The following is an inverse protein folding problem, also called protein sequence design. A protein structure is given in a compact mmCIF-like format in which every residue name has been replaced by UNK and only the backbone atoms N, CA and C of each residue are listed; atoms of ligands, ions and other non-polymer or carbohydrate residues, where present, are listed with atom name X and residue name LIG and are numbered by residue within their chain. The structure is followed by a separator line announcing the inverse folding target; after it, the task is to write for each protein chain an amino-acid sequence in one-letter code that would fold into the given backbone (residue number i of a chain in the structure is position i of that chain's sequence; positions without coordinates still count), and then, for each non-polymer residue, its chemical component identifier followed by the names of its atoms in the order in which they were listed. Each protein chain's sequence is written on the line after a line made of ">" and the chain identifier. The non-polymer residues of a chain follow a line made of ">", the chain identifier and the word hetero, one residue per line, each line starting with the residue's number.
data_IF_251955769295
#
_entry.id   IF_251955769295
#
_cell.length_a   1.000
_cell.length_b   1.000
_cell.length_c   1.000
_cell.angle_alpha   90.00
_cell.angle_beta   90.00
_cell.angle_gamma   90.00
#
_symmetry.space_group_name_H-M   'P 1'
#
loop_
_entity.id
_entity.type
_entity.pdbx_description
1 polymer ?
#
# COMPACT_ATOMS: atom_id res chain seq x y z
N UNK A 1 30.64 -55.58 -21.28
CA UNK A 1 31.37 -55.42 -19.91
C UNK A 1 31.20 -53.87 -19.46
N UNK A 2 30.73 -53.61 -18.57
CA UNK A 2 31.27 -53.38 -17.27
C UNK A 2 31.91 -53.04 -16.59
N UNK A 3 31.75 -51.18 -16.40
CA UNK A 3 31.64 -50.95 -14.60
C UNK A 3 31.66 -49.70 -14.65
N UNK A 4 30.48 -49.24 -14.20
CA UNK A 4 29.81 -48.60 -12.78
C UNK A 4 31.57 -48.53 -12.08
N UNK A 5 31.81 -47.29 -10.76
CA UNK A 5 30.41 -46.39 -10.29
C UNK A 5 31.07 -44.96 -9.73
N UNK A 6 31.03 -44.18 -9.38
CA UNK A 6 30.96 -43.70 -8.02
C UNK A 6 31.73 -42.69 -8.09
N UNK A 7 31.91 -40.93 -7.93
CA UNK A 7 31.19 -40.30 -6.68
C UNK A 7 31.07 -39.09 -6.50
N UNK A 8 30.17 -38.35 -7.02
CA UNK A 8 29.25 -37.56 -6.20
C UNK A 8 29.55 -36.46 -5.49
N UNK A 9 28.53 -35.10 -5.10
CA UNK A 9 29.02 -33.96 -4.40
C UNK A 9 29.75 -32.73 -4.66
N UNK A 10 29.10 -32.11 -5.32
CA UNK A 10 28.56 -30.57 -4.39
C UNK A 10 28.13 -29.90 -5.25
N UNK A 11 26.63 -30.04 -5.56
CA UNK A 11 25.84 -28.78 -5.97
C UNK A 11 24.09 -29.02 -4.99
N UNK A 12 24.67 -28.65 -4.05
CA UNK A 12 23.23 -28.23 -3.38
C UNK A 12 23.31 -27.07 -2.26
N UNK A 13 22.92 -26.04 -2.68
CA UNK A 13 22.38 -25.01 -1.04
C UNK A 13 22.51 -23.77 -1.83
N UNK A 14 21.72 -23.26 -2.70
CA UNK A 14 21.51 -21.87 -3.29
C UNK A 14 20.19 -21.60 -3.51
N UNK A 15 19.14 -23.11 -4.10
CA UNK A 15 18.08 -23.14 -4.89
C UNK A 15 16.19 -22.56 -4.17
N UNK A 16 17.09 -23.10 -2.39
CA UNK A 16 15.64 -23.32 -1.77
C UNK A 16 14.60 -22.54 -2.00
N UNK A 17 15.30 -20.85 -1.99
CA UNK A 17 13.95 -19.77 -1.50
C UNK A 17 13.30 -19.31 -2.69
N UNK A 18 13.70 -19.11 -3.88
CA UNK A 18 12.85 -18.61 -5.44
C UNK A 18 12.24 -19.77 -5.78
N UNK A 19 12.40 -21.16 -5.53
CA UNK A 19 11.04 -22.04 -6.20
C UNK A 19 10.16 -22.52 -5.35
N UNK A 20 9.71 -22.14 -3.77
CA UNK A 20 8.44 -22.47 -3.12
C UNK A 20 7.69 -21.62 -3.64
N UNK A 21 7.62 -20.06 -4.09
CA UNK A 21 6.70 -18.75 -4.28
C UNK A 21 6.31 -19.38 -5.48
N UNK A 22 7.00 -19.37 -6.46
CA UNK A 22 6.60 -19.84 -7.73
C UNK A 22 5.65 -21.38 -8.08
N UNK A 23 6.02 -22.34 -7.13
CA UNK A 23 4.95 -23.58 -7.06
C UNK A 23 4.07 -23.69 -6.19
N UNK A 24 4.09 -22.40 -5.13
CA UNK A 24 2.57 -21.66 -4.22
C UNK A 24 1.59 -21.01 -5.91
N UNK A 25 2.11 -20.14 -6.40
CA UNK A 25 1.24 -19.17 -7.64
C UNK A 25 0.96 -20.13 -8.20
N UNK A 26 1.54 -21.15 -9.16
CA UNK A 26 1.08 -22.72 -10.24
C UNK A 26 -0.10 -23.43 -9.06
N UNK A 27 0.28 -23.55 -8.24
CA UNK A 27 -0.97 -24.26 -7.62
C UNK A 27 -2.26 -23.97 -6.81
N UNK A 28 -2.03 -21.99 -6.50
CA UNK A 28 -2.94 -21.25 -6.76
C UNK A 28 -3.91 -21.26 -7.62
N UNK A 29 -3.21 -20.93 -9.13
CA UNK A 29 -3.66 -20.62 -10.28
C UNK A 29 -4.72 -22.15 -10.46
N UNK A 30 -3.82 -23.24 -9.97
CA UNK A 30 -4.65 -24.67 -10.39
C UNK A 30 -6.19 -24.71 -9.85
N UNK A 31 -5.78 -24.49 -8.28
CA UNK A 31 -7.22 -24.20 -7.47
C UNK A 31 -7.70 -23.35 -8.12
N UNK A 32 -7.45 -22.08 -8.60
CA UNK A 32 -8.65 -20.92 -9.30
C UNK A 32 -8.89 -21.48 -10.07
N UNK A 33 -8.89 -22.48 -10.88
CA UNK A 33 -9.02 -23.12 -12.53
C UNK A 33 -10.53 -23.66 -12.16
N UNK A 34 -10.02 -24.07 -11.14
CA UNK A 34 -10.96 -25.29 -10.50
C UNK A 34 -11.98 -24.74 -9.67
N UNK A 35 -11.66 -23.72 -8.85
CA UNK A 35 -12.42 -22.95 -7.32
C UNK A 35 -12.37 -21.31 -7.69
N UNK A 36 -12.69 -20.79 -9.07
CA UNK A 36 -12.92 -19.58 -9.19
C UNK A 36 -13.52 -19.21 -8.20
N UNK A 37 -12.70 -17.76 -7.74
CA UNK A 37 -13.69 -16.77 -7.14
C UNK A 37 -14.82 -15.87 -7.26
N UNK A 38 -15.69 -15.69 -6.79
CA UNK A 38 -17.12 -15.33 -7.36
C UNK A 38 -17.08 -13.65 -8.07
N UNK A 39 -16.05 -13.00 -7.78
CA UNK A 39 -15.69 -12.22 -8.82
C UNK A 39 -14.98 -12.92 -10.53
N UNK A 40 -13.65 -13.56 -10.53
CA UNK A 40 -13.53 -14.28 -11.25
C UNK A 40 -14.64 -15.44 -12.06
N UNK A 41 -15.76 -15.28 -11.57
CA UNK A 41 -17.03 -16.29 -12.43
C UNK A 41 -17.85 -15.05 -13.00
N UNK A 42 -17.94 -14.07 -12.31
CA UNK A 42 -18.71 -12.80 -13.12
C UNK A 42 -18.00 -12.53 -14.25
N UNK A 43 -16.72 -12.38 -14.22
CA UNK A 43 -15.95 -11.89 -15.82
C UNK A 43 -16.41 -12.77 -16.60
N UNK A 44 -16.65 -14.17 -16.08
CA UNK A 44 -16.50 -15.23 -17.35
C UNK A 44 -18.37 -15.03 -17.74
N UNK A 45 -19.04 -14.25 -17.31
CA UNK A 45 -20.58 -14.34 -17.76
C UNK A 45 -20.71 -13.90 -19.01
N UNK A 46 -21.09 -15.27 -19.87
CA UNK A 46 -21.28 -15.13 -21.11
C UNK A 46 -22.47 -14.09 -21.24
N UNK A 47 -22.32 -13.05 -22.06
CA UNK A 47 -23.24 -11.70 -22.14
C UNK A 47 -24.74 -12.37 -22.85
N UNK A 48 -24.37 -13.55 -24.01
CA UNK A 48 -25.66 -13.86 -24.52
C UNK A 48 -26.85 -14.68 -23.29
N UNK A 49 -26.34 -15.74 -22.46
CA UNK A 49 -27.07 -15.58 -21.55
C UNK A 49 -27.76 -14.61 -20.31
N UNK A 50 -26.52 -14.26 -19.56
CA UNK A 50 -27.69 -12.96 -19.36
C UNK A 50 -29.04 -11.69 -20.28
N UNK A 51 -28.21 -11.88 -21.57
CA UNK A 51 -29.58 -10.95 -22.39
C UNK A 51 -30.69 -11.27 -22.42
N UNK A 52 -30.78 -13.10 -22.85
CA UNK A 52 -31.71 -13.61 -22.74
C UNK A 52 -32.57 -14.28 -21.33
N UNK A 53 -31.79 -14.27 -20.02
CA UNK A 53 -32.80 -13.94 -19.17
C UNK A 53 -32.99 -12.61 -18.95
N UNK A 54 -32.47 -11.24 -19.32
CA UNK A 54 -32.93 -10.36 -19.22
C UNK A 54 -34.50 -10.00 -19.72
N UNK A 55 -34.31 -10.54 -21.36
CA UNK A 55 -35.75 -10.61 -22.05
C UNK A 55 -36.32 -11.37 -21.41
N UNK A 56 -36.42 -12.60 -20.75
CA UNK A 56 -37.41 -13.38 -19.79
C UNK A 56 -37.80 -12.46 -18.81
N UNK A 57 -37.06 -11.64 -18.19
CA UNK A 57 -37.49 -11.05 -17.36
C UNK A 57 -38.69 -10.16 -17.63
N UNK A 58 -37.87 -9.52 -18.70
CA UNK A 58 -39.15 -8.45 -18.80
C UNK A 58 -40.37 -8.44 -19.33
N UNK A 59 -40.40 -9.88 -20.48
CA UNK A 59 -41.70 -10.26 -21.14
C UNK A 59 -42.51 -10.59 -19.56
N UNK A 60 -41.83 -11.09 -18.62
CA UNK A 60 -42.71 -12.00 -17.41
C UNK A 60 -43.74 -10.95 -16.20
N UNK A 61 -44.73 -10.57 -16.22
CA UNK A 61 -45.63 -10.01 -15.60
C UNK A 61 -45.49 -10.31 -14.32
N UNK A 62 -45.26 -8.81 -13.45
CA UNK A 62 -45.08 -8.35 -12.18
C UNK A 62 -45.80 -9.40 -11.20
N UNK A 63 -45.45 -10.20 -10.19
CA UNK A 63 -46.40 -10.73 -9.35
C UNK A 63 -46.62 -12.26 -9.41
N UNK A 64 -47.41 -12.89 -9.43
CA UNK A 64 -47.18 -14.40 -9.43
C UNK A 64 -46.23 -15.07 -10.39
N UNK A 65 -46.43 -14.76 -11.78
CA UNK A 65 -45.66 -15.13 -12.90
C UNK A 65 -43.99 -15.16 -12.69
N UNK A 66 -44.10 -14.02 -12.07
CA UNK A 66 -42.32 -13.65 -11.40
C UNK A 66 -41.93 -14.54 -10.58
N UNK A 67 -42.84 -14.61 -9.37
CA UNK A 67 -42.34 -15.74 -8.51
C UNK A 67 -42.92 -17.14 -8.54
N UNK A 68 -43.71 -17.67 -9.87
CA UNK A 68 -43.28 -19.02 -10.75
C UNK A 68 -42.23 -19.32 -11.36
N UNK A 69 -41.53 -18.20 -12.51
CA UNK A 69 -39.99 -17.72 -12.70
C UNK A 69 -39.30 -17.91 -12.01
N UNK A 70 -39.29 -17.56 -10.77
CA UNK A 70 -38.30 -17.52 -9.65
C UNK A 70 -38.29 -18.69 -9.25
N UNK A 71 -39.05 -19.60 -8.89
CA UNK A 71 -38.95 -21.23 -8.30
C UNK A 71 -38.42 -21.84 -9.41
N UNK A 72 -38.29 -21.75 -10.99
CA UNK A 72 -37.41 -22.43 -12.04
C UNK A 72 -36.51 -21.80 -12.31
N UNK A 73 -35.82 -20.69 -12.59
CA UNK A 73 -34.43 -20.31 -12.15
C UNK A 73 -33.13 -21.45 -11.78
N UNK A 74 -32.66 -21.75 -12.75
CA UNK A 74 -30.83 -22.16 -12.11
C UNK A 74 -30.05 -21.64 -11.33
N UNK A 75 -29.17 -22.22 -10.91
CA UNK A 75 -28.22 -22.15 -10.20
C UNK A 75 -27.25 -20.52 -10.79
N UNK A 76 -26.93 -21.47 -12.28
CA UNK A 76 -26.43 -20.30 -13.56
C UNK A 76 -27.23 -19.25 -13.53
N UNK A 77 -28.73 -19.74 -13.71
CA UNK A 77 -29.25 -18.37 -13.83
C UNK A 77 -29.36 -17.46 -12.79
N UNK A 78 -29.62 -17.76 -11.30
CA UNK A 78 -29.20 -16.76 -10.33
C UNK A 78 -27.91 -16.13 -9.96
N UNK A 79 -26.95 -16.59 -10.65
CA UNK A 79 -25.70 -15.68 -11.14
C UNK A 79 -25.66 -13.92 -11.59
N UNK A 80 -26.40 -14.38 -12.49
CA UNK A 80 -27.09 -13.17 -13.41
C UNK A 80 -27.67 -12.01 -12.65
N UNK A 81 -28.62 -12.37 -11.92
CA UNK A 81 -29.45 -11.27 -10.83
C UNK A 81 -29.14 -10.22 -10.68
N UNK A 82 -27.82 -10.17 -9.81
CA UNK A 82 -26.84 -8.59 -9.38
C UNK A 82 -26.24 -7.64 -10.57
N UNK A 83 -25.75 -8.77 -11.51
CA UNK A 83 -24.91 -8.16 -12.63
C UNK A 83 -26.03 -7.21 -13.50
N UNK A 84 -27.16 -8.06 -13.22
CA UNK A 84 -28.92 -7.54 -14.29
C UNK A 84 -29.17 -6.30 -13.57
N UNK A 85 -28.87 -6.07 -11.75
CA UNK A 85 -29.47 -5.13 -11.39
C UNK A 85 -28.53 -3.49 -11.94
N UNK A 86 -27.11 -4.22 -12.01
CA UNK A 86 -26.22 -3.19 -11.96
C UNK A 86 -26.13 -2.32 -13.42
N UNK A 87 -26.52 -3.01 -14.59
CA UNK A 87 -26.62 -2.65 -15.69
C UNK A 87 -27.65 -1.61 -15.77
N UNK A 88 -28.67 -2.01 -15.03
CA UNK A 88 -30.25 -0.96 -15.37
C UNK A 88 -29.61 0.29 -14.52
N UNK A 89 -28.61 0.28 -13.68
CA UNK A 89 -28.27 1.36 -12.82
C UNK A 89 -27.25 2.00 -13.66
N UNK A 90 -26.49 1.61 -14.95
CA UNK A 90 -25.48 2.81 -15.38
C UNK A 90 -26.19 3.06 -16.71
N UNK A 91 -26.71 2.69 -17.44
CA UNK A 91 -27.63 2.46 -18.75
C UNK A 91 -29.29 3.32 -18.55
N UNK A 92 -29.39 3.14 -17.05
CA UNK A 92 -30.92 3.85 -17.29
C UNK A 92 -31.84 2.79 -18.16
N UNK A 93 -31.70 2.11 -19.31
CA UNK A 93 -31.92 1.51 -20.48
C UNK A 93 -33.27 0.18 -19.80
N UNK A 94 -33.44 0.13 -18.41
CA UNK A 94 -34.32 -0.57 -18.08
C UNK A 94 -35.59 0.08 -17.05
N UNK A 95 -36.69 0.05 -17.51
CA UNK A 95 -37.94 0.62 -16.82
C UNK A 95 -37.97 0.25 -15.03
N UNK A 96 -38.36 0.86 -14.27
CA UNK A 96 -38.28 0.63 -12.96
C UNK A 96 -39.07 -0.41 -12.58
N UNK A 97 -40.40 -1.10 -13.09
CA UNK A 97 -40.56 -2.06 -12.96
C UNK A 97 -40.06 -3.56 -13.23
N UNK A 98 -38.94 -3.60 -13.88
CA UNK A 98 -37.55 -4.34 -13.82
C UNK A 98 -37.10 -4.30 -12.33
N UNK A 99 -36.69 -3.61 -11.77
CA UNK A 99 -36.00 -3.43 -10.87
C UNK A 99 -36.92 -4.48 -9.34
N UNK A 100 -37.93 -4.20 -9.46
CA UNK A 100 -39.42 -4.53 -8.58
C UNK A 100 -39.39 -6.54 -8.83
N UNK A 101 -39.47 -6.55 -10.18
CA UNK A 101 -39.12 -8.46 -10.53
C UNK A 101 -37.84 -8.69 -10.21
N UNK A 102 -37.10 -8.41 -10.40
CA UNK A 102 -35.27 -8.70 -9.50
C UNK A 102 -35.70 -8.83 -7.80
N UNK A 103 -35.63 -7.92 -7.41
CA UNK A 103 -36.19 -7.83 -6.04
C UNK A 103 -36.94 -9.05 -5.89
N UNK A 104 -37.88 -9.65 -6.58
CA UNK A 104 -39.14 -10.52 -6.28
C UNK A 104 -38.50 -12.02 -6.22
N UNK A 105 -37.21 -11.59 -7.10
CA UNK A 105 -36.59 -13.05 -7.50
C UNK A 105 -35.55 -13.07 -6.37
N UNK A 106 -34.90 -12.40 -5.89
CA UNK A 106 -33.95 -12.24 -4.79
C UNK A 106 -34.54 -12.33 -3.15
N UNK A 107 -36.04 -11.75 -3.01
CA UNK A 107 -36.51 -12.32 -2.07
C UNK A 107 -37.04 -14.21 -2.19
N UNK A 108 -37.55 -14.28 -3.29
CA UNK A 108 -37.83 -15.88 -3.31
C UNK A 108 -37.15 -17.02 -3.03
N UNK A 109 -35.34 -16.56 -4.02
CA UNK A 109 -34.47 -17.48 -4.14
C UNK A 109 -33.50 -16.92 -3.05
N UNK A 110 -33.74 -16.26 -1.95
CA UNK A 110 -32.40 -15.89 -0.93
C UNK A 110 -32.28 -17.16 -0.57
N UNK A 111 -30.39 -16.79 -0.39
CA UNK A 111 -29.71 -17.67 -0.22
C UNK A 111 -28.08 -17.43 -0.13
N UNK A 112 -26.81 -18.32 0.87
CA UNK A 112 -26.04 -17.40 1.01
C UNK A 112 -24.99 -17.40 -0.13
N UNK A 113 -25.19 -18.54 -1.17
CA UNK A 113 -24.75 -18.94 -2.37
C UNK A 113 -25.23 -17.62 -3.23
N UNK A 114 -26.39 -16.95 -3.47
CA UNK A 114 -26.82 -15.89 -4.15
C UNK A 114 -25.89 -14.82 -3.45
N UNK A 115 -26.45 -14.74 -2.06
CA UNK A 115 -25.36 -13.83 -1.06
C UNK A 115 -23.85 -13.41 -1.50
N UNK A 116 -23.15 -14.60 -1.96
CA UNK A 116 -21.68 -14.32 -2.52
C UNK A 116 -21.69 -13.76 -3.62
N UNK A 117 -22.74 -14.00 -4.42
CA UNK A 117 -22.46 -12.88 -5.81
C UNK A 117 -22.92 -11.74 -5.78
N UNK A 118 -23.72 -11.58 -5.09
CA UNK A 118 -24.29 -9.74 -4.80
C UNK A 118 -23.56 -9.10 -4.13
N UNK A 119 -22.56 -9.77 -2.96
CA UNK A 119 -21.63 -9.17 -2.45
C UNK A 119 -20.45 -8.69 -3.35
N UNK A 120 -20.27 -10.00 -4.39
CA UNK A 120 -19.00 -9.44 -5.24
C UNK A 120 -19.74 -8.45 -6.09
N UNK A 121 -20.47 -8.67 -6.61
CA UNK A 121 -20.81 -7.42 -7.36
C UNK A 121 -21.24 -6.27 -7.36
N UNK A 122 -21.65 -6.15 -6.03
CA UNK A 122 -21.75 -4.66 -4.93
C UNK A 122 -20.25 -4.38 -4.67
N UNK A 123 -19.54 -4.64 -4.40
CA UNK A 123 -18.35 -4.55 -4.45
C UNK A 123 -17.50 -4.00 -5.99
N UNK A 124 -17.41 -4.73 -6.87
CA UNK A 124 -17.39 -4.19 -8.14
C UNK A 124 -18.05 -3.00 -8.75
N UNK A 125 -19.27 -2.74 -8.66
CA UNK A 125 -20.02 -1.89 -9.07
C UNK A 125 -20.43 -0.85 -8.09
N UNK A 126 -19.52 -0.50 -7.19
CA UNK A 126 -19.68 0.37 -6.07
C UNK A 126 -19.56 2.06 -6.38
N UNK A 127 -20.82 2.95 -6.21
CA UNK A 127 -21.77 2.90 -5.74
C UNK A 127 -22.85 2.51 -6.11
N UNK A 128 -23.47 1.14 -6.41
CA UNK A 128 -24.82 0.74 -7.30
C UNK A 128 -26.03 1.03 -5.85
N UNK A 129 -26.80 1.99 -6.21
CA UNK A 129 -27.84 1.53 -5.45
C UNK A 129 -28.76 0.47 -5.27
N UNK A 130 -29.20 0.57 -6.77
CA UNK A 130 -30.42 -0.89 -7.14
C UNK A 130 -29.54 -2.15 -6.77
N UNK A 131 -28.06 -2.66 -6.73
CA UNK A 131 -27.67 -3.89 -5.91
C UNK A 131 -27.32 -3.77 -4.88
N UNK A 132 -27.15 -2.63 -4.38
CA UNK A 132 -27.31 -2.60 -2.92
C UNK A 132 -28.27 -2.40 -2.04
N UNK A 133 -29.67 -1.79 -2.25
CA UNK A 133 -31.10 -2.74 -1.91
C UNK A 133 -31.59 -4.25 -2.79
N UNK A 134 -31.10 -4.51 -3.27
CA UNK A 134 -31.16 -6.09 -3.72
C UNK A 134 -30.20 -7.06 -2.86
N UNK A 135 -29.66 -6.86 -2.56
CA UNK A 135 -28.18 -7.50 -1.57
C UNK A 135 -28.66 -6.80 -0.09
N UNK A 136 -29.40 -5.89 0.42
CA UNK A 136 -29.95 -5.36 1.68
C UNK A 136 -31.13 -6.27 2.16
N UNK A 137 -32.34 -6.54 1.11
CA UNK A 137 -33.38 -7.49 0.90
C UNK A 137 -32.82 -9.23 1.43
N UNK A 138 -31.59 -9.09 0.80
CA UNK A 138 -30.90 -10.77 0.73
C UNK A 138 -30.36 -11.09 1.85
N UNK A 139 -30.61 -9.99 2.10
CA UNK A 139 -29.38 -10.20 4.18
C UNK A 139 -30.33 -10.24 5.20
N UNK A 140 -31.27 -9.18 5.02
CA UNK A 140 -32.66 -9.21 5.92
C UNK A 140 -33.61 -10.65 5.52
N UNK A 141 -33.62 -11.26 4.71
CA UNK A 141 -33.78 -12.78 4.97
C UNK A 141 -33.52 -13.76 5.40
N UNK A 142 -32.05 -13.47 5.14
CA UNK A 142 -30.66 -14.78 5.66
C UNK A 142 -30.78 -14.26 7.11
N UNK A 143 -30.67 -13.16 7.85
CA UNK A 143 -31.08 -12.53 9.17
C UNK A 143 -32.14 -13.47 9.80
N UNK A 144 -33.38 -13.44 9.13
CA UNK A 144 -34.22 -13.71 9.70
C UNK A 144 -34.81 -15.41 10.16
N UNK A 145 -33.34 -15.88 8.60
CA UNK A 145 -33.97 -17.85 8.76
C UNK A 145 -32.50 -17.79 9.80
N UNK A 146 -31.80 -17.53 9.86
CA UNK A 146 -30.72 -17.41 10.79
C UNK A 146 -31.24 -17.37 12.17
N UNK A 147 -31.79 -16.46 12.26
CA UNK A 147 -33.05 -16.20 14.30
C UNK A 147 -33.61 -17.23 14.31
N UNK A 148 -34.60 -17.77 13.12
CA UNK A 148 -35.49 -18.86 13.11
C UNK A 148 -34.67 -20.53 13.58
N UNK A 149 -33.63 -20.03 12.87
CA UNK A 149 -33.02 -21.60 12.97
C UNK A 149 -32.26 -21.81 14.04
N UNK A 150 -32.02 -20.76 14.56
CA UNK A 150 -31.37 -20.50 16.28
C UNK A 150 -32.03 -21.36 16.92
N UNK A 151 -33.70 -20.22 17.03
CA UNK A 151 -34.90 -20.71 17.75
C UNK A 151 -34.92 -21.97 17.46
N UNK A 152 -35.11 -23.04 16.71
CA UNK A 152 -35.36 -24.10 16.53
C UNK A 152 -34.40 -25.19 16.95
N UNK A 153 -32.92 -24.61 17.03
CA UNK A 153 -31.51 -25.46 17.57
C UNK A 153 -31.67 -25.58 18.76
N UNK A 154 -32.49 -24.20 19.34
CA UNK A 154 -32.59 -24.76 21.29
C UNK A 154 -33.30 -24.86 21.57
N UNK A 155 -34.52 -25.67 20.62
CA UNK A 155 -35.75 -26.16 20.77
C UNK A 155 -35.56 -28.26 20.45
N UNK A 156 -34.49 -28.34 19.71
CA UNK A 156 -34.31 -29.49 19.31
C UNK A 156 -32.88 -29.86 19.38
N UNK A 157 -32.45 -31.05 20.30
CA UNK A 157 -30.96 -31.66 19.65
C UNK A 157 -30.56 -31.97 18.44
N UNK A 158 -28.98 -31.22 18.39
CA UNK A 158 -27.84 -31.79 17.76
C UNK A 158 -28.20 -31.36 16.12
N UNK A 159 -26.93 -29.82 16.32
CA UNK A 159 -26.08 -29.26 15.15
C UNK A 159 -24.76 -30.10 15.04
N UNK A 160 -24.90 -31.32 13.57
CA UNK A 160 -23.63 -31.71 13.51
C UNK A 160 -22.85 -30.84 12.37
N UNK A 161 -21.54 -30.21 13.07
CA UNK A 161 -20.66 -29.72 11.58
C UNK A 161 -21.11 -28.83 10.74
N UNK A 162 -21.68 -27.85 11.17
CA UNK A 162 -21.80 -26.49 9.85
C UNK A 162 -20.96 -25.51 10.34
N UNK A 163 -20.30 -25.06 8.74
CA UNK A 163 -19.57 -24.55 8.70
C UNK A 163 -20.09 -22.90 9.31
N UNK A 164 -19.27 -22.53 10.36
CA UNK A 164 -19.41 -20.97 10.69
C UNK A 164 -20.00 -20.19 10.07
N UNK A 165 -21.50 -19.53 10.30
CA UNK A 165 -21.99 -18.43 9.59
C UNK A 165 -21.12 -17.39 8.94
N UNK A 166 -20.86 -17.57 7.75
CA UNK A 166 -20.39 -16.10 7.34
C UNK A 166 -20.87 -14.82 7.90
N UNK A 167 -20.17 -14.24 8.21
CA UNK A 167 -21.18 -12.38 8.62
C UNK A 167 -21.24 -11.71 7.68
N UNK A 168 -22.58 -11.40 7.62
CA UNK A 168 -23.37 -10.56 6.83
C UNK A 168 -22.83 -9.47 7.03
N UNK A 169 -22.52 -8.50 5.67
CA UNK A 169 -22.02 -7.26 6.25
C UNK A 169 -23.29 -6.25 6.69
N UNK A 170 -24.53 -6.82 6.65
CA UNK A 170 -25.68 -6.02 7.10
C UNK A 170 -25.84 -6.01 8.80
N UNK A 171 -25.16 -6.93 9.42
CA UNK A 171 -25.15 -6.89 10.61
C UNK A 171 -23.99 -5.58 11.20
N UNK A 172 -23.41 -4.69 10.86
CA UNK A 172 -22.38 -4.22 10.75
C UNK A 172 -23.43 -2.41 9.67
N UNK A 173 -23.84 -2.65 8.48
CA UNK A 173 -24.42 -1.80 7.96
C UNK A 173 -25.53 -1.97 6.80
N UNK A 174 -26.22 -1.35 6.76
CA UNK A 174 -26.93 -2.43 5.51
C UNK A 174 -26.83 -1.25 4.22
N UNK A 175 -26.63 -2.31 3.52
CA UNK A 175 -25.57 -1.70 2.18
C UNK A 175 -26.42 -0.62 0.96
N UNK A 176 -28.43 -0.10 1.62
CA UNK A 176 -28.46 0.52 0.83
C UNK A 176 -28.49 2.10 0.78
N UNK A 177 -27.42 1.70 1.76
CA UNK A 177 -27.23 3.40 1.93
C UNK A 177 -26.37 4.08 1.28
N UNK A 178 -26.29 5.40 0.79
CA UNK A 178 -25.53 6.23 0.21
C UNK A 178 -24.30 6.30 1.39
N UNK A 179 -24.60 6.40 2.43
CA UNK A 179 -23.76 6.17 4.24
C UNK A 179 -23.14 5.08 4.03
N UNK A 180 -23.00 4.35 3.35
CA UNK A 180 -22.94 2.44 3.91
C UNK A 180 -21.37 2.86 4.32
N UNK A 181 -20.26 3.62 3.41
CA UNK A 181 -18.90 3.26 3.88
C UNK A 181 -18.64 4.09 5.28
N UNK A 182 -19.53 5.18 5.77
CA UNK A 182 -19.13 5.58 6.68
C UNK A 182 -19.81 4.91 7.95
N UNK A 183 -20.77 4.17 8.16
CA UNK A 183 -21.14 3.63 8.56
C UNK A 183 -20.55 2.47 8.86
N UNK A 184 -19.45 1.21 7.87
CA UNK A 184 -18.82 0.98 8.10
C UNK A 184 -17.62 1.21 9.17
N UNK A 185 -17.25 2.30 8.42
CA UNK A 185 -16.40 3.05 9.52
C UNK A 185 -16.41 3.37 10.99
N UNK A 186 -17.50 3.81 11.28
CA UNK A 186 -18.26 3.67 12.17
C UNK A 186 -18.17 2.19 13.09
N UNK A 187 -18.56 1.36 12.49
CA UNK A 187 -18.73 0.08 12.80
C UNK A 187 -17.01 -0.50 13.25
N UNK A 188 -16.06 -0.15 12.47
CA UNK A 188 -14.99 -0.70 12.31
C UNK A 188 -14.35 0.09 13.48
N UNK A 189 -14.19 1.48 13.77
CA UNK A 189 -13.55 2.33 14.78
C UNK A 189 -14.02 1.60 16.15
N UNK A 190 -15.48 1.16 16.49
CA UNK A 190 -16.20 0.57 17.45
C UNK A 190 -15.69 -0.58 18.05
N UNK A 191 -15.00 -1.34 17.05
CA UNK A 191 -14.63 -2.92 17.37
C UNK A 191 -13.05 -2.96 17.30
N UNK A 192 -12.29 -2.36 17.16
CA UNK A 192 -10.50 -1.95 17.37
C UNK A 192 -10.26 -3.17 16.88
N UNK A 193 -10.47 -3.60 15.93
CA UNK A 193 -10.09 -4.88 14.77
C UNK A 193 -8.98 -4.28 13.75
N UNK A 194 -8.21 -5.05 13.30
CA UNK A 194 -7.38 -4.47 12.42
C UNK A 194 -8.19 -3.89 10.99
N UNK A 195 -7.52 -3.71 9.83
CA UNK A 195 -8.00 -3.38 8.75
C UNK A 195 -7.88 -4.67 7.99
N UNK A 196 -6.84 -5.19 7.68
CA UNK A 196 -6.95 -6.22 7.24
C UNK A 196 -7.52 -7.75 7.89
N UNK A 197 -7.57 -7.89 9.21
CA UNK A 197 -8.63 -8.65 9.59
C UNK A 197 -10.51 -8.12 9.03
N UNK A 198 -10.70 -7.12 9.56
CA UNK A 198 -11.62 -6.36 8.66
C UNK A 198 -12.03 -7.20 7.76
N UNK A 199 -11.12 -6.65 6.94
CA UNK A 199 -11.14 -7.48 4.68
C UNK A 199 -11.78 -8.92 5.23
N UNK A 200 -10.55 -9.42 6.06
CA UNK A 200 -10.73 -11.00 5.60
C UNK A 200 -12.55 -11.77 5.99
N UNK A 201 -12.72 -10.61 7.47
CA UNK A 201 -13.99 -11.59 8.17
C UNK A 201 -15.67 -11.02 6.89
N UNK A 202 -15.42 -9.80 6.27
CA UNK A 202 -16.56 -10.04 5.93
C UNK A 202 -16.03 -9.86 4.00
N UNK A 203 -15.03 -10.67 3.60
CA UNK A 203 -14.55 -11.03 2.40
C UNK A 203 -15.09 -9.56 1.73
N UNK A 204 -13.91 -8.49 1.81
CA UNK A 204 -14.11 -7.68 1.35
C UNK A 204 -13.03 -7.40 0.63
N UNK A 205 -12.73 -7.26 -0.64
CA UNK A 205 -11.80 -7.28 -1.77
C UNK A 205 -11.49 -5.61 -2.21
N UNK A 206 -9.99 -5.60 -1.15
CA UNK A 206 -9.37 -4.26 -1.22
C UNK A 206 -8.96 -3.48 -2.78
N UNK A 207 -8.82 -4.49 -4.03
CA UNK A 207 -8.62 -3.36 -5.27
C UNK A 207 -9.66 -3.31 -5.85
N UNK A 208 -10.59 -3.71 -5.08
CA UNK A 208 -12.33 -3.37 -5.86
C UNK A 208 -13.18 -1.65 -5.10
N UNK A 209 -13.64 -1.55 -6.29
CA UNK A 209 -14.29 0.53 -5.44
C UNK A 209 -15.05 -0.16 -4.55
N UNK A 210 -15.50 -0.60 -3.88
CA UNK A 210 -16.15 -0.55 -2.32
C UNK A 210 -14.77 -0.48 -1.30
N UNK A 211 -13.67 -1.64 -1.74
CA UNK A 211 -12.20 -1.75 -0.76
C UNK A 211 -11.48 -0.32 -0.94
N UNK A 212 -11.21 0.07 -1.88
CA UNK A 212 -10.72 1.51 -2.32
C UNK A 212 -11.39 2.63 -1.22
N UNK A 213 -12.79 2.92 -1.41
CA UNK A 213 -13.32 3.98 -1.10
C UNK A 213 -13.67 3.30 0.39
N UNK A 214 -13.21 2.45 1.46
CA UNK A 214 -13.37 1.89 2.46
C UNK A 214 -11.74 2.52 3.06
N UNK A 215 -11.10 2.26 2.14
CA UNK A 215 -9.60 2.30 2.63
C UNK A 215 -9.32 3.89 2.49
N UNK A 216 -10.03 4.25 1.40
CA UNK A 216 -9.72 5.84 1.34
C UNK A 216 -9.97 6.75 2.68
N UNK A 217 -12.00 6.49 3.03
CA UNK A 217 -12.35 7.23 4.34
C UNK A 217 -11.66 6.21 5.33
N UNK A 218 -11.05 4.97 5.74
CA UNK A 218 -9.88 4.71 6.94
C UNK A 218 -8.98 6.04 7.08
N UNK A 219 -8.47 6.40 5.82
CA UNK A 219 -6.96 7.13 6.07
C UNK A 219 -7.56 8.72 6.11
N UNK A 220 -8.65 8.90 5.48
CA UNK A 220 -9.40 9.76 5.80
C UNK A 220 -9.87 10.93 6.55
N UNK A 221 -10.43 9.45 7.57
CA UNK A 221 -11.72 9.81 9.02
C UNK A 221 -10.96 8.97 9.91
N UNK A 222 -10.75 7.87 9.80
CA UNK A 222 -10.08 6.48 10.82
C UNK A 222 -9.50 7.33 11.67
N UNK A 223 -9.39 6.59 12.97
CA UNK A 223 -7.93 6.90 14.01
C UNK A 223 -7.05 6.16 13.63
N UNK A 224 -5.48 6.72 14.53
CA UNK A 224 -4.22 6.22 14.20
C UNK A 224 -3.87 4.72 14.53
N UNK A 225 -4.92 4.12 15.31
CA UNK A 225 -4.91 2.67 15.37
C UNK A 225 -5.05 1.90 14.06
N UNK A 226 -6.00 1.82 13.07
CA UNK A 226 -6.37 1.60 12.03
C UNK A 226 -5.14 2.21 10.66
N UNK A 227 -4.07 2.35 11.10
CA UNK A 227 -2.80 2.83 10.17
C UNK A 227 -1.65 1.56 10.99
N UNK A 228 -2.08 1.03 11.92
CA UNK A 228 -0.94 -0.09 12.27
C UNK A 228 -1.14 -1.49 11.66
N UNK A 229 -0.07 -1.74 10.89
CA UNK A 229 -0.44 -2.83 9.62
C UNK A 229 -1.19 -2.59 8.46
N UNK A 230 -1.52 -1.24 7.97
CA UNK A 230 -2.44 -1.03 6.97
C UNK A 230 -1.61 -0.60 5.67
N UNK A 231 -0.84 -0.52 5.76
CA UNK A 231 -0.18 0.50 4.86
C UNK A 231 0.18 -0.62 3.46
N UNK A 232 -0.03 -1.57 3.33
CA UNK A 232 -0.67 -2.79 2.10
C UNK A 232 -1.49 -2.18 1.57
N UNK A 233 -2.74 -2.18 2.39
CA UNK A 233 -4.16 -1.67 2.01
C UNK A 233 -3.90 -0.22 1.53
N UNK A 234 -2.92 0.92 1.73
CA UNK A 234 -2.93 1.94 1.52
C UNK A 234 -2.40 1.83 -0.09
N UNK A 235 -1.30 1.26 0.03
CA UNK A 235 -0.28 0.79 -1.09
C UNK A 235 -1.35 0.41 -2.27
N UNK A 236 -2.14 -0.26 -2.34
CA UNK A 236 -3.11 -0.77 -3.48
C UNK A 236 -4.67 0.37 -3.33
N UNK A 237 -5.31 0.97 -2.44
CA UNK A 237 -5.80 1.96 -2.75
C UNK A 237 -5.65 3.38 -3.39
N UNK A 238 -4.15 3.58 -3.22
CA UNK A 238 -3.80 5.00 -3.38
C UNK A 238 -3.52 5.77 -4.70
N UNK A 239 -3.45 4.46 -5.78
CA UNK A 239 -3.22 4.74 -6.93
C UNK A 239 -4.79 4.70 -7.71
N UNK A 240 -5.93 4.28 -6.71
CA UNK A 240 -7.36 3.80 -7.38
C UNK A 240 -8.18 4.93 -7.26
N UNK A 241 -8.05 5.65 -5.94
CA UNK A 241 -8.93 6.94 -5.64
C UNK A 241 -8.70 7.87 -6.74
N UNK A 242 -9.36 9.42 -7.25
CA UNK A 242 -9.15 10.47 -7.51
C UNK A 242 -7.69 11.43 -7.10
N UNK A 243 -7.36 11.85 -7.72
CA UNK A 243 -6.15 12.84 -7.26
C UNK A 243 -6.48 13.47 -6.44
N UNK A 244 -7.96 14.42 -5.89
CA UNK A 244 -8.32 15.47 -5.09
C UNK A 244 -7.87 14.18 -3.79
N UNK A 245 -8.61 12.98 -3.68
CA UNK A 245 -8.48 12.46 -2.19
C UNK A 245 -7.13 11.56 -2.24
N UNK A 246 -6.22 11.60 -3.18
CA UNK A 246 -4.74 11.29 -2.78
C UNK A 246 -4.13 12.16 -2.33
N UNK A 247 -4.14 13.76 -2.42
CA UNK A 247 -3.77 14.92 -1.64
C UNK A 247 -4.32 14.89 -0.53
N UNK A 248 -5.28 14.80 0.00
CA UNK A 248 -5.92 14.85 1.06
C UNK A 248 -5.41 13.46 1.81
N UNK A 249 -5.29 12.51 1.61
CA UNK A 249 -4.36 10.89 2.15
C UNK A 249 -3.23 11.36 2.56
N UNK A 250 -2.49 11.65 1.54
CA UNK A 250 -0.86 12.06 2.03
C UNK A 250 -0.81 12.62 2.59
N UNK A 251 -1.51 14.40 2.91
CA UNK A 251 -1.52 15.31 3.64
C UNK A 251 -1.85 15.13 4.93
N UNK A 252 -2.84 13.95 5.31
CA UNK A 252 -3.26 13.44 6.43
C UNK A 252 -2.55 12.29 7.14
N UNK A 253 -1.99 11.53 6.83
CA UNK A 253 -0.76 10.88 6.87
C UNK A 253 0.45 11.49 7.20
N UNK A 254 1.10 12.68 6.69
CA UNK A 254 2.31 13.28 6.80
C UNK A 254 1.92 14.27 8.28
N UNK A 255 0.86 14.59 8.19
CA UNK A 255 0.24 15.41 9.49
C UNK A 255 0.13 14.08 10.74
N UNK A 256 -0.56 13.35 10.65
CA UNK A 256 -1.03 11.88 11.69
C UNK A 256 0.41 11.84 12.79
N UNK A 257 0.50 11.46 13.70
CA UNK A 257 1.43 11.06 14.61
C UNK A 257 1.65 9.56 14.59
N UNK A 258 2.23 9.05 14.27
CA UNK A 258 2.73 7.65 14.01
C UNK A 258 3.64 7.47 14.65
N UNK A 259 3.94 6.32 15.24
CA UNK A 259 5.54 5.38 15.23
C UNK A 259 5.96 5.79 14.63
N UNK A 260 7.50 5.68 14.61
CA UNK A 260 8.36 6.02 14.00
C UNK A 260 8.75 4.63 12.33
N UNK A 261 8.33 3.53 13.26
CA UNK A 261 8.56 2.27 11.85
C UNK A 261 7.12 2.24 11.33
N UNK A 262 6.21 2.72 11.57
CA UNK A 262 4.65 2.38 11.12
C UNK A 262 4.93 3.75 10.05
N UNK A 263 5.29 4.55 10.54
CA UNK A 263 5.12 6.05 9.43
C UNK A 263 6.62 6.04 8.60
N UNK A 264 7.34 5.29 8.70
CA UNK A 264 8.61 4.77 8.00
C UNK A 264 8.11 4.06 6.73
N UNK A 265 7.46 2.74 7.15
CA UNK A 265 6.40 2.06 6.16
C UNK A 265 5.49 2.67 4.84
N UNK A 266 5.02 3.86 5.63
CA UNK A 266 3.73 4.31 4.64
C UNK A 266 4.26 5.37 3.92
N UNK A 267 5.93 6.26 4.30
CA UNK A 267 6.75 6.79 3.53
C UNK A 267 7.00 6.04 2.89
N UNK A 268 7.42 4.97 3.33
CA UNK A 268 8.43 4.22 1.68
C UNK A 268 6.79 4.08 1.04
N UNK A 269 5.58 3.63 0.98
CA UNK A 269 4.53 3.50 0.11
C UNK A 269 4.75 4.96 -0.71
N UNK A 270 4.60 6.09 -0.12
CA UNK A 270 4.30 7.66 -1.26
C UNK A 270 5.49 7.54 -1.56
N UNK A 271 7.27 7.35 -1.35
CA UNK A 271 7.74 7.35 -2.63
C UNK A 271 7.73 6.85 -3.25
N UNK A 272 7.32 4.99 -3.45
CA UNK A 272 7.11 4.23 -4.76
C UNK A 272 6.21 4.96 -5.52
N UNK A 273 5.32 5.60 -4.96
CA UNK A 273 4.27 6.46 -6.01
C UNK A 273 4.37 7.52 -6.60
N UNK A 274 5.00 8.59 -5.56
CA UNK A 274 5.23 9.64 -5.83
C UNK A 274 6.65 10.53 -6.07
N UNK A 275 8.15 9.56 -5.69
CA UNK A 275 8.76 10.02 -5.67
C UNK A 275 9.73 10.79 -4.70
N UNK A 276 10.48 11.79 -4.90
CA UNK A 276 11.18 12.66 -4.37
C UNK A 276 10.37 14.08 -4.63
N UNK A 277 10.15 15.01 -3.27
CA UNK A 277 9.61 16.00 -3.91
C UNK A 277 10.06 17.53 -5.27
N UNK A 278 11.58 17.03 -5.30
CA UNK A 278 12.77 17.76 -6.49
C UNK A 278 11.94 16.53 -7.82
N UNK A 279 11.57 15.33 -7.40
CA UNK A 279 11.31 15.32 -9.14
C UNK A 279 10.05 16.01 -9.79
N UNK A 280 9.23 16.95 -9.09
CA UNK A 280 8.08 17.67 -9.58
C UNK A 280 6.91 16.65 -9.83
N UNK A 281 6.66 16.18 -8.91
CA UNK A 281 5.46 15.16 -9.63
C UNK A 281 4.62 16.45 -8.41
N UNK A 282 3.12 16.47 -9.60
CA UNK A 282 2.16 17.43 -9.23
C UNK A 282 1.46 17.17 -7.72
N UNK A 283 1.89 16.23 -7.10
CA UNK A 283 0.90 16.11 -5.87
C UNK A 283 2.03 16.89 -4.38
N UNK A 284 3.03 17.39 -5.19
CA UNK A 284 3.73 18.29 -3.58
C UNK A 284 3.68 19.72 -4.19
N UNK A 285 3.08 20.62 -4.94
CA UNK A 285 2.91 20.95 -4.76
C UNK A 285 1.26 21.46 -4.74
N UNK A 286 0.20 20.44 -4.38
CA UNK A 286 -0.73 20.88 -3.19
C UNK A 286 -0.45 20.70 -1.92
N UNK A 287 0.68 20.27 -1.43
CA UNK A 287 0.63 19.74 -0.08
C UNK A 287 1.28 21.05 0.61
N UNK A 288 1.35 21.42 1.77
CA UNK A 288 1.41 22.22 2.67
C UNK A 288 3.03 22.20 3.25
N UNK A 289 3.88 23.41 2.56
CA UNK A 289 5.38 23.50 2.28
C UNK A 289 5.77 22.81 3.76
N UNK A 290 5.57 23.05 4.93
CA UNK A 290 5.83 22.16 6.13
C UNK A 290 6.04 20.68 5.99
N UNK A 291 5.31 19.76 5.67
CA UNK A 291 4.80 18.41 5.61
C UNK A 291 5.78 18.22 4.19
N UNK A 292 5.87 18.82 3.63
CA UNK A 292 7.21 18.52 1.88
C UNK A 292 8.33 18.50 2.50
N UNK A 293 8.38 19.90 3.10
CA UNK A 293 9.74 19.26 4.00
C UNK A 293 10.58 18.45 4.79
N UNK A 294 9.20 18.02 5.73
CA UNK A 294 9.81 17.01 6.72
C UNK A 294 9.59 15.41 5.67
N UNK A 295 9.21 15.37 4.61
CA UNK A 295 8.98 14.06 3.71
C UNK A 295 10.00 14.58 3.04
N UNK A 296 10.85 15.10 2.42
CA UNK A 296 12.26 15.49 1.64
C UNK A 296 13.16 15.14 2.21
N UNK A 297 13.27 15.64 3.94
CA UNK A 297 14.24 15.00 4.58
C UNK A 297 14.19 13.65 5.37
N UNK A 298 13.17 13.59 5.10
CA UNK A 298 13.27 11.94 5.50
C UNK A 298 13.77 11.02 3.96
N UNK A 299 13.55 11.61 3.12
CA UNK A 299 13.78 11.19 1.99
C UNK A 299 15.60 10.63 1.76
N UNK A 300 15.96 11.97 1.93
CA UNK A 300 17.36 12.27 2.39
C UNK A 300 18.02 11.56 3.39
N UNK A 301 17.20 11.59 4.60
CA UNK A 301 18.11 10.13 5.82
C UNK A 301 17.84 8.91 5.21
N UNK A 302 16.64 8.26 4.07
CA UNK A 302 16.48 7.46 3.83
C UNK A 302 17.76 6.88 2.70
N UNK A 303 17.64 8.07 1.76
CA UNK A 303 18.73 7.96 0.71
C UNK A 303 20.39 7.42 1.55
N UNK A 304 20.59 8.23 2.57
CA UNK A 304 22.10 8.21 3.44
C UNK A 304 22.13 6.84 3.53
N UNK A 305 20.97 6.40 4.71
CA UNK A 305 20.41 4.79 5.12
C UNK A 305 20.49 3.96 4.49
N UNK A 306 20.41 3.84 3.55
CA UNK A 306 20.81 2.85 2.36
C UNK A 306 21.95 2.93 1.76
N UNK A 307 22.64 3.67 1.23
CA UNK A 307 23.98 3.89 1.15
C UNK A 307 24.54 3.16 2.19
N UNK A 308 24.63 3.74 3.38
CA UNK A 308 25.38 3.35 4.61
C UNK A 308 25.26 1.92 5.02
N UNK A 309 24.46 0.91 4.27
CA UNK A 309 23.47 -0.26 4.82
C UNK A 309 24.64 -1.18 5.68
N UNK A 310 24.44 -1.21 6.47
CA UNK A 310 25.71 -2.39 7.28
C UNK A 310 26.80 -1.28 8.03
N UNK A 311 27.04 0.07 7.89
CA UNK A 311 28.28 0.69 8.19
C UNK A 311 27.54 1.93 9.36
N UNK A 312 27.53 1.14 10.68
CA UNK A 312 27.01 1.87 11.87
C UNK A 312 27.48 3.10 11.85
N UNK A 313 29.08 3.31 12.13
CA UNK A 313 29.84 4.70 12.77
C UNK A 313 29.01 5.84 11.34
N UNK A 314 29.03 5.21 9.83
CA UNK A 314 29.00 6.08 8.65
C UNK A 314 27.12 6.66 8.95
N UNK A 315 26.44 5.68 9.10
CA UNK A 315 24.65 6.26 9.23
C UNK A 315 25.06 7.02 10.53
N UNK A 316 25.79 6.47 11.79
CA UNK A 316 25.44 7.47 12.94
C UNK A 316 26.03 9.11 12.59
N UNK A 317 27.44 8.86 11.78
CA UNK A 317 27.46 10.23 11.08
C UNK A 317 26.89 10.76 10.11
N UNK A 318 26.45 10.54 9.14
CA UNK A 318 25.69 11.39 8.60
C UNK A 318 24.21 11.74 9.01
N UNK A 319 23.57 10.92 10.09
CA UNK A 319 22.63 10.88 10.28
C UNK A 319 22.45 12.26 11.25
N UNK A 320 23.63 12.17 11.97
CA UNK A 320 24.08 13.63 13.19
C UNK A 320 23.83 14.87 12.04
N UNK A 321 24.28 14.64 10.85
CA UNK A 321 24.25 16.19 10.06
C UNK A 321 22.71 15.92 8.95
N UNK A 322 22.06 15.17 8.65
CA UNK A 322 21.28 14.80 7.62
C UNK A 322 20.23 15.28 7.36
N UNK A 323 19.59 16.81 8.51
CA UNK A 323 18.88 17.59 8.56
C UNK A 323 19.69 18.84 7.71
N UNK A 324 20.93 18.65 8.02
CA UNK A 324 21.83 19.70 7.33
C UNK A 324 21.71 20.15 5.58
N UNK A 325 21.60 18.70 5.29
CA UNK A 325 22.04 18.54 3.77
C UNK A 325 20.44 18.72 3.04
N UNK A 326 20.80 19.46 1.59
CA UNK A 326 19.85 20.15 1.26
C UNK A 326 19.57 19.28 0.07
N UNK A 327 20.74 17.91 -0.54
CA UNK A 327 20.70 17.48 -1.59
C UNK A 327 20.76 16.40 -1.61
N UNK A 328 20.50 15.44 -2.21
CA UNK A 328 21.39 14.01 -2.23
C UNK A 328 21.15 13.70 -3.68
N UNK A 329 22.49 13.10 -4.48
CA UNK A 329 22.06 12.75 -5.49
C UNK A 329 23.55 11.18 -5.64
N UNK A 330 22.48 9.84 -6.57
CA UNK A 330 23.52 8.92 -7.17
C UNK A 330 24.51 9.23 -7.92
N UNK A 331 25.56 9.49 -8.15
CA UNK A 331 26.67 9.91 -8.91
C UNK A 331 26.65 8.61 -9.89
N UNK A 332 26.81 7.15 -9.17
CA UNK A 332 26.88 5.68 -10.01
C UNK A 332 25.99 4.80 -8.30
N UNK A 333 26.53 3.59 -8.93
CA UNK A 333 25.23 2.28 -8.47
C UNK A 333 26.29 2.49 -7.03
N UNK A 334 27.47 2.82 -6.79
CA UNK A 334 28.69 2.90 -5.64
C UNK A 334 28.64 4.41 -4.81
N UNK A 335 28.28 5.14 -5.51
CA UNK A 335 28.82 6.73 -5.28
C UNK A 335 27.61 8.13 -4.71
N UNK A 336 27.83 8.23 -4.00
CA UNK A 336 26.48 8.89 -3.53
C UNK A 336 27.32 10.40 -3.10
N UNK A 337 26.30 11.90 -3.92
CA UNK A 337 26.57 13.11 -3.55
C UNK A 337 25.41 13.73 -2.06
N UNK A 338 25.90 14.17 -1.18
CA UNK A 338 25.24 14.53 0.01
C UNK A 338 25.78 16.39 -0.49
N UNK A 339 24.71 17.47 -0.52
CA UNK A 339 24.71 18.41 -0.75
C UNK A 339 24.54 19.57 0.60
N UNK A 340 25.44 20.41 1.01
CA UNK A 340 25.03 21.12 1.90
C UNK A 340 24.99 22.29 1.87
N UNK A 341 25.32 22.91 0.48
CA UNK A 341 24.98 24.43 -0.18
C UNK A 341 26.10 25.02 -0.55
N UNK A 342 27.05 24.80 0.14
CA UNK A 342 28.23 25.52 0.23
C UNK A 342 29.32 24.69 0.22
N UNK A 343 28.98 23.30 0.17
CA UNK A 343 30.18 22.23 0.20
C UNK A 343 29.20 20.66 -0.03
N UNK A 344 30.24 20.09 -0.62
CA UNK A 344 29.76 18.75 -0.73
C UNK A 344 30.51 17.52 -0.22
N UNK A 345 29.70 16.57 -0.13
CA UNK A 345 30.68 15.52 0.51
C UNK A 345 30.17 14.23 -0.67
N UNK A 346 31.24 13.59 -1.01
CA UNK A 346 31.20 12.18 -2.09
C UNK A 346 31.61 11.15 -1.20
N UNK A 347 31.10 10.45 -1.11
CA UNK A 347 30.67 9.04 -0.21
C UNK A 347 30.71 7.66 -1.22
N UNK A 348 31.82 6.84 -1.39
CA UNK A 348 31.98 5.74 -1.84
C UNK A 348 31.72 4.56 -0.99
N UNK A 349 30.60 3.24 -1.71
CA UNK A 349 30.10 2.18 -0.68
C UNK A 349 31.43 1.08 -1.28
N UNK A 350 32.66 1.81 -1.92
CA UNK A 350 33.58 0.96 -1.73
C UNK A 350 34.60 0.77 -0.63
N UNK A 351 34.62 2.30 -0.27
CA UNK A 351 35.05 2.81 1.03
C UNK A 351 34.72 2.88 1.97
N UNK A 352 34.38 1.81 2.80
CA UNK A 352 33.33 1.64 4.73
C UNK A 352 33.90 3.12 5.18
N UNK A 353 35.69 3.51 5.49
CA UNK A 353 35.94 4.15 6.60
C UNK A 353 36.22 5.18 5.91
N UNK A 354 36.09 5.87 4.63
CA UNK A 354 36.18 7.09 4.13
C UNK A 354 35.34 7.95 2.97
N UNK A 355 35.63 8.99 3.03
CA UNK A 355 34.63 9.76 2.13
C UNK A 355 35.57 11.46 1.83
N UNK A 356 34.87 12.27 0.72
CA UNK A 356 35.56 13.23 0.07
C UNK A 356 34.78 14.33 0.47
N UNK A 357 35.29 15.23 0.91
CA UNK A 357 34.74 16.63 1.42
C UNK A 357 35.27 17.30 0.11
N UNK A 358 34.56 18.34 -0.63
CA UNK A 358 34.61 19.06 -1.70
C UNK A 358 34.09 20.84 -1.14
N UNK A 359 34.85 21.63 -1.69
CA UNK A 359 34.36 23.10 -1.36
C UNK A 359 33.57 23.34 -2.93
N UNK A 360 32.61 24.00 -3.07
CA UNK A 360 31.90 24.54 -4.64
C UNK A 360 32.97 24.67 -5.59
N UNK A 361 33.76 24.93 -5.53
CA UNK A 361 34.83 25.19 -6.72
C UNK A 361 35.50 24.15 -7.24
N UNK A 362 35.97 23.08 -6.25
CA UNK A 362 36.54 21.77 -6.76
C UNK A 362 36.24 20.70 -7.13
N UNK A 363 34.43 20.43 -7.17
CA UNK A 363 33.97 19.72 -7.81
C UNK A 363 33.58 19.56 -9.33
N UNK A 364 33.49 20.57 -9.59
CA UNK A 364 33.40 20.86 -11.08
C UNK A 364 34.67 20.86 -12.26
N UNK A 365 35.73 20.61 -11.81
CA UNK A 365 37.19 20.57 -12.26
C UNK A 365 37.86 19.01 -11.47
N UNK A 366 37.04 18.51 -11.41
CA UNK A 366 36.95 17.10 -11.57
C UNK A 366 36.27 16.51 -12.16
N UNK A 367 35.10 16.64 -12.78
CA UNK A 367 34.21 15.90 -13.32
C UNK A 367 34.65 15.39 -14.92
N UNK A 368 35.68 16.00 -15.32
CA UNK A 368 36.34 16.02 -16.83
C UNK A 368 36.59 14.56 -17.08
N UNK A 369 36.98 13.45 -16.15
CA UNK A 369 38.13 12.73 -15.67
C UNK A 369 37.26 11.43 -15.76
N UNK A 370 37.35 10.37 -16.53
CA UNK A 370 36.22 8.90 -15.35
C UNK A 370 36.80 8.32 -14.78
N UNK A 371 37.23 8.75 -13.80
CA UNK A 371 37.50 8.41 -11.91
C UNK A 371 36.63 8.67 -11.33
N UNK A 372 35.75 8.14 -10.22
CA UNK A 372 35.09 8.19 -9.62
C UNK A 372 35.57 9.76 -8.76
N UNK A 373 34.77 10.03 -8.09
CA UNK A 373 35.08 11.38 -7.20
C UNK A 373 34.79 10.81 -5.84
N UNK A 374 34.78 9.85 -5.38
CA UNK A 374 34.56 9.40 -4.20
C UNK A 374 35.94 8.15 -3.76
N UNK A 375 37.07 8.13 -4.80
CA UNK A 375 37.75 7.31 -5.26
C UNK A 375 38.99 7.70 -4.39
N UNK A 376 39.59 6.86 -3.85
CA UNK A 376 41.21 7.36 -2.70
C UNK A 376 42.32 7.91 -4.20
N UNK A 377 42.18 7.74 -5.21
CA UNK A 377 42.81 8.04 -6.64
C UNK A 377 42.87 9.80 -6.64
N UNK A 378 41.96 10.43 -5.64
CA UNK A 378 41.42 11.69 -6.16
C UNK A 378 42.79 12.53 -4.94
N UNK A 379 43.44 13.22 -5.29
CA UNK A 379 44.20 14.27 -4.15
C UNK A 379 43.82 14.70 -3.17
N UNK A 380 43.85 14.28 -2.09
CA UNK A 380 43.07 15.22 -1.39
C UNK A 380 44.15 15.72 -0.07
N UNK A 381 43.76 16.14 1.42
CA UNK A 381 44.36 16.35 2.24
C UNK A 381 43.66 15.63 3.51
N UNK A 382 44.48 15.26 4.78
CA UNK A 382 43.87 14.22 5.71
C UNK A 382 43.66 15.09 6.54
N UNK A 383 42.40 15.29 7.18
CA UNK A 383 41.49 16.08 7.78
C UNK A 383 42.22 16.74 9.62
N UNK A 384 43.15 15.83 9.34
CA UNK A 384 44.03 16.48 10.77
C UNK A 384 44.38 17.52 10.22
N UNK A 385 45.00 18.19 9.49
CA UNK A 385 45.77 19.39 8.45
C UNK A 385 44.97 20.15 7.93
N UNK A 386 43.62 19.84 7.41
CA UNK A 386 42.45 20.69 7.29
C UNK A 386 41.82 21.19 8.55
N UNK A 387 41.83 20.82 9.53
CA UNK A 387 41.44 21.21 10.74
C UNK A 387 42.58 22.24 11.85
N UNK A 388 44.02 21.42 11.31
CA UNK A 388 44.99 22.54 11.87
C UNK A 388 44.99 24.13 11.50
N UNK A 389 44.90 23.70 9.77
CA UNK A 389 45.11 24.79 9.26
C UNK A 389 43.59 25.82 9.56
N UNK A 390 42.73 25.55 9.62
CA UNK A 390 41.50 26.04 9.50
C UNK A 390 41.10 26.44 7.64
N UNK A 391 41.55 25.47 6.94
CA UNK A 391 41.29 25.73 5.84
C UNK A 391 40.15 24.98 4.99
N UNK A 392 39.13 24.98 4.56
CA UNK A 392 38.00 24.36 3.68
C UNK A 392 38.57 24.32 2.03
N UNK A 393 39.72 24.85 1.49
CA UNK A 393 40.31 25.16 0.06
C UNK A 393 40.55 23.31 -0.44
N UNK A 394 40.04 23.10 -1.20
CA UNK A 394 39.71 21.61 -2.16
C UNK A 394 39.70 20.51 -1.62
N UNK A 395 39.67 19.37 -1.78
CA UNK A 395 39.30 18.08 -1.26
C UNK A 395 40.07 17.60 -0.41
N UNK A 396 39.29 17.29 1.02
CA UNK A 396 39.66 16.92 2.06
C UNK A 396 39.21 15.17 2.34
N UNK A 397 40.21 14.49 3.19
CA UNK A 397 39.32 13.37 3.68
C UNK A 397 38.73 13.14 4.82
N UNK A 398 37.45 12.79 4.57
CA UNK A 398 36.89 12.38 5.75
C UNK A 398 37.45 10.83 6.17
N UNK A 399 37.78 10.76 7.35
CA UNK A 399 37.99 9.06 8.22
C UNK A 399 37.01 8.66 9.18
N UNK A 400 36.60 7.40 9.17
CA UNK A 400 34.98 7.33 9.91
C UNK A 400 35.24 5.83 11.05
N UNK A 401 37.17 5.34 11.02
CA UNK A 401 37.23 4.72 12.16
C UNK A 401 37.39 5.70 13.47
N UNK A 402 37.21 5.10 14.51
CA UNK A 402 37.16 5.54 16.02
C UNK A 402 37.98 7.14 16.17
N UNK A 403 39.48 7.39 15.69
CA UNK A 403 40.29 8.43 15.94
C UNK A 403 39.27 9.61 15.08
N UNK A 404 39.16 9.17 13.44
CA UNK A 404 38.93 10.00 12.78
C UNK A 404 37.57 10.34 12.72
N UNK A 405 36.62 9.69 13.25
CA UNK A 405 35.22 10.10 13.38
C UNK A 405 34.82 11.51 14.28
N UNK A 406 35.61 11.43 15.23
CA UNK A 406 35.62 12.99 16.17
C UNK A 406 36.44 13.81 15.57
N UNK A 407 37.51 13.81 14.60
CA UNK A 407 38.27 15.06 13.87
C UNK A 407 37.54 15.49 12.44
N UNK A 408 36.80 13.98 11.99
CA UNK A 408 35.83 14.38 10.54
C UNK A 408 34.57 15.38 11.20
N UNK A 409 33.96 14.60 12.45
CA UNK A 409 33.19 15.90 12.56
C UNK A 409 33.13 17.20 13.09
N UNK A 410 34.29 17.52 13.83
CA UNK A 410 34.66 19.00 14.27
C UNK A 410 34.86 19.60 13.35
N UNK A 411 35.74 18.95 12.17
CA UNK A 411 36.30 19.75 10.53
C UNK A 411 34.37 19.86 10.12
N UNK A 412 33.38 19.36 9.89
CA UNK A 412 32.43 19.00 9.35
C UNK A 412 31.24 20.38 9.53
N UNK A 413 31.67 20.26 11.53
CA UNK A 413 30.64 21.44 12.07
C UNK A 413 31.79 23.06 11.72
N UNK A 414 32.93 22.74 11.66
CA UNK A 414 33.70 23.95 11.53
C UNK A 414 33.53 24.89 9.96
N UNK A 415 32.93 23.59 8.69
CA UNK A 415 32.60 23.91 7.31
C UNK A 415 31.11 24.71 7.69
N UNK A 416 30.53 24.02 8.35
CA UNK A 416 29.14 24.29 8.37
C UNK A 416 28.73 25.74 9.15
N UNK A 417 29.56 25.96 10.09
CA UNK A 417 30.10 26.95 10.81
C UNK A 417 30.14 28.30 9.68
N UNK A 418 31.34 28.16 9.44
CA UNK A 418 32.08 28.81 8.50
C UNK A 418 31.39 29.25 7.24
N UNK A 419 30.40 28.46 6.90
CA UNK A 419 29.28 28.64 5.51
C UNK A 419 28.14 29.36 6.14
N UNK A 420 28.26 29.74 7.00
CA UNK A 420 26.45 29.56 7.47
C UNK A 420 25.54 29.50 7.27
N UNK A 421 25.58 27.93 7.31
CA UNK A 421 24.81 26.98 7.16
C UNK A 421 24.10 26.40 8.21
N UNK A 422 24.62 26.60 9.56
CA UNK A 422 24.46 26.47 10.85
C UNK A 422 25.02 27.45 12.39
N UNK A 423 24.41 27.95 12.56
CA UNK A 423 24.95 28.54 14.07
C UNK A 423 25.46 27.84 14.97
N UNK A 424 26.29 27.76 16.14
CA UNK A 424 26.77 27.50 16.96
C UNK A 424 26.21 26.79 17.59
N UNK A 425 24.71 27.16 18.04
CA UNK A 425 23.59 26.14 19.04
C UNK A 425 22.98 25.62 18.22
N UNK A 426 22.81 25.58 16.40
CA UNK A 426 22.52 24.86 16.12
C UNK A 426 23.16 23.55 16.21
N UNK A 427 24.40 23.82 15.82
CA UNK A 427 25.50 22.72 15.85
C UNK A 427 25.54 22.12 17.59
N UNK A 428 25.38 22.87 18.61
CA UNK A 428 25.20 22.06 19.83
C UNK A 428 24.06 21.38 19.76
N UNK A 429 23.20 21.47 18.86
CA UNK A 429 21.85 20.84 19.30
C UNK A 429 21.68 19.53 18.68
N UNK A 430 22.89 18.90 17.65
CA UNK A 430 23.13 18.38 16.76
C UNK A 430 22.96 16.81 17.73
N UNK A 431 22.51 15.90 17.16
CA UNK A 431 23.05 14.47 18.40
C UNK A 431 24.21 13.81 18.84
N UNK A 432 24.31 13.64 19.68
CA UNK A 432 26.60 13.14 19.82
C UNK A 432 26.80 11.80 19.20
N UNK A 433 28.07 12.23 18.87
CA UNK A 433 28.57 11.17 17.88
C UNK A 433 28.98 9.37 18.72
#
# INVERSE_FOLDING_TARGET
>A
MNDRADNTEKADHVNGQVSKIGRLDTVLDRVRTLLPLPHEMLQQAETEEKDRLAIIIETTAVGRPIIDLASRLSSRDLRYIFPLLAETAETGRLPAHFHEKLYLIIRERASYSLYRYGWSVFQQDFPSLPVGRGLAVLCGILEIREKSGQLQERAGKQARGRLLPRALISYLAAPDSRRFVDHLLHALNRRQVSLDQFFKQYTIAADQPLGSALIGQCFLKGQAALYVESHRLFDLALPQVPAALQQEMVSRLLAVSLDPVTKTQYLQVIYRHFGDPGGGHPIWHQLRRKDVLAYHSWVIAATIGRHCQGRKAKIHFYQRYAALVKHVEDWDQDTLIMSFGAFLIVDDRRMPLFALYYDQDTLGTHQSGDNAPGGTAVPHRHVEDAVRRGSTRGPVGLVFDEKGLRISASFLDFCLYQNNIASRNDLKRLPPL
#
